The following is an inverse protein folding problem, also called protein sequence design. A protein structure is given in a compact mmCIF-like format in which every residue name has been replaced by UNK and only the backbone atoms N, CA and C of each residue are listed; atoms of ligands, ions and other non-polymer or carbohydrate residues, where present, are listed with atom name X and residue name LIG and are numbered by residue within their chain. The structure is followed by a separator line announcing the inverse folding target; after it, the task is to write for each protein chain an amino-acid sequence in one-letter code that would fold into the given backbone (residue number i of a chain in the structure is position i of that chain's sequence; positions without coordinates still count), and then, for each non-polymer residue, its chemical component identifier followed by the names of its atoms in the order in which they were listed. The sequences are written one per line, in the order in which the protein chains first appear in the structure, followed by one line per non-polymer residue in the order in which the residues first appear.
data_IF_516201022496
#
_entry.id   IF_516201022496
#
_cell.length_a   1.000
_cell.length_b   1.000
_cell.length_c   1.000
_cell.angle_alpha   90.00
_cell.angle_beta   90.00
_cell.angle_gamma   90.00
#
_symmetry.space_group_name_H-M   'P 1'
#
loop_
_entity.id
_entity.type
_entity.pdbx_description
1 polymer ?
#
# COMPACT_ATOMS: atom_id res chain seq x y z
N UNK A 1 27.89 -5.65 -0.99
CA UNK A 1 28.08 -4.57 -2.18
C UNK A 1 28.22 -3.10 -1.86
N UNK A 2 29.30 -2.73 -1.15
CA UNK A 2 29.12 -1.27 -1.15
C UNK A 2 30.03 -1.08 -2.30
N UNK A 3 29.54 0.30 -3.23
CA UNK A 3 29.94 0.39 -4.69
C UNK A 3 28.85 0.76 -5.92
N UNK A 4 27.58 0.14 -5.76
CA UNK A 4 27.03 0.20 -6.81
C UNK A 4 26.19 1.24 -6.42
N UNK A 5 25.83 2.70 -7.24
CA UNK A 5 24.93 3.31 -6.84
C UNK A 5 23.68 2.54 -7.99
N UNK A 6 22.59 2.46 -6.64
CA UNK A 6 21.20 2.15 -6.97
C UNK A 6 20.25 2.96 -7.25
N UNK A 7 20.47 3.83 -8.02
CA UNK A 7 19.45 5.07 -8.57
C UNK A 7 19.47 5.20 -9.87
N UNK A 8 18.00 5.56 -10.29
CA UNK A 8 17.22 5.17 -11.41
C UNK A 8 17.87 6.64 -12.00
N UNK A 9 18.28 6.95 -13.20
CA UNK A 9 19.00 8.09 -13.81
C UNK A 9 17.92 8.22 -14.72
N UNK A 10 17.81 9.16 -15.57
CA UNK A 10 16.42 9.52 -16.03
C UNK A 10 16.57 8.51 -17.29
N UNK A 11 17.72 8.23 -17.70
CA UNK A 11 17.98 7.03 -18.62
C UNK A 11 17.38 5.97 -18.96
N UNK A 12 17.64 5.39 -17.26
CA UNK A 12 16.90 4.20 -16.96
C UNK A 12 15.38 4.35 -16.53
N UNK A 13 14.93 5.50 -16.40
CA UNK A 13 13.25 5.59 -16.81
C UNK A 13 12.74 5.66 -17.68
N UNK A 14 13.37 6.12 -18.65
CA UNK A 14 13.03 6.73 -20.26
C UNK A 14 13.16 4.88 -21.24
N UNK A 15 14.28 3.67 -20.50
CA UNK A 15 14.34 2.47 -21.24
C UNK A 15 13.43 1.94 -20.33
N UNK A 16 12.99 2.21 -19.09
CA UNK A 16 11.39 1.43 -18.44
C UNK A 16 10.60 1.69 -19.39
N UNK A 17 10.30 2.86 -19.86
CA UNK A 17 8.81 3.11 -20.05
C UNK A 17 8.74 2.67 -21.53
N UNK A 18 10.43 2.20 -22.20
CA UNK A 18 10.07 1.62 -23.62
C UNK A 18 9.35 0.26 -23.75
N UNK A 19 9.50 -0.40 -22.65
CA UNK A 19 9.61 -1.93 -22.51
C UNK A 19 7.73 -2.31 -22.89
N UNK A 20 7.27 -3.06 -23.86
CA UNK A 20 5.89 -3.06 -23.76
C UNK A 20 4.75 -3.96 -23.11
N UNK A 21 5.51 -4.56 -21.61
CA UNK A 21 5.29 -5.05 -20.48
C UNK A 21 4.61 -4.13 -19.82
N UNK A 22 5.31 -2.74 -19.98
CA UNK A 22 5.34 -1.58 -18.69
C UNK A 22 4.37 -0.62 -19.29
N UNK A 23 3.03 -0.54 -18.82
CA UNK A 23 2.40 1.06 -19.28
C UNK A 23 2.94 2.33 -18.63
N UNK A 24 3.68 2.43 -17.53
CA UNK A 24 3.90 3.68 -17.41
C UNK A 24 4.91 3.10 -15.97
N UNK A 25 6.14 4.43 -15.89
CA UNK A 25 6.91 4.16 -14.80
C UNK A 25 6.97 5.43 -14.12
N UNK A 26 7.02 5.70 -12.80
CA UNK A 26 7.04 6.96 -12.20
C UNK A 26 8.32 6.95 -11.17
N UNK A 27 9.11 7.79 -11.02
CA UNK A 27 10.05 8.00 -10.06
C UNK A 27 9.49 8.30 -8.81
N UNK A 28 9.87 7.77 -7.42
CA UNK A 28 9.21 7.85 -6.27
C UNK A 28 10.40 9.20 -5.65
N UNK A 29 9.65 10.28 -5.55
CA UNK A 29 10.67 11.66 -4.89
C UNK A 29 10.58 11.17 -3.32
N UNK A 30 11.61 11.48 -2.69
CA UNK A 30 11.89 11.66 -1.14
C UNK A 30 12.61 12.75 -0.95
N UNK A 31 11.92 13.27 0.12
CA UNK A 31 12.40 14.38 0.76
C UNK A 31 13.86 14.09 1.05
N UNK A 32 14.64 15.12 0.89
CA UNK A 32 16.15 16.13 0.72
C UNK A 32 16.37 16.92 2.12
N UNK A 33 15.52 16.94 2.49
CA UNK A 33 16.36 17.81 4.44
C UNK A 33 15.29 17.14 5.44
N UNK A 34 15.84 17.10 6.59
CA UNK A 34 14.80 16.42 7.68
C UNK A 34 13.80 16.64 8.15
N UNK A 35 12.74 16.08 8.17
CA UNK A 35 12.01 16.32 8.34
C UNK A 35 11.42 14.95 10.25
N UNK A 36 10.55 15.97 11.00
CA UNK A 36 10.32 15.73 12.32
C UNK A 36 9.15 15.25 12.43
N UNK A 37 8.22 14.07 12.77
CA UNK A 37 6.73 14.37 12.92
C UNK A 37 6.54 13.92 14.31
N UNK A 38 5.69 14.98 15.19
CA UNK A 38 4.94 14.88 16.37
C UNK A 38 3.51 14.93 16.04
N UNK A 39 2.77 13.93 17.18
CA UNK A 39 1.57 14.07 17.38
C UNK A 39 0.98 14.54 18.75
N UNK A 40 1.29 16.07 18.73
CA UNK A 40 1.37 17.08 20.01
C UNK A 40 1.02 16.21 21.48
N UNK A 41 -0.12 16.35 21.76
CA UNK A 41 -0.33 15.93 23.37
C UNK A 41 -0.65 13.79 23.19
N UNK A 42 -1.28 13.44 22.21
CA UNK A 42 -2.11 12.24 21.75
C UNK A 42 -1.05 11.17 21.88
N UNK A 43 0.39 11.88 20.82
CA UNK A 43 2.15 11.30 20.94
C UNK A 43 2.60 11.88 21.51
N UNK A 44 3.87 11.48 22.60
CA UNK A 44 4.48 12.09 23.39
C UNK A 44 5.66 12.30 22.93
N UNK A 45 5.76 11.44 21.48
CA UNK A 45 7.24 11.27 21.13
C UNK A 45 6.90 11.92 19.60
N UNK A 46 8.58 12.62 19.15
CA UNK A 46 8.73 12.79 17.80
C UNK A 46 9.51 12.01 17.21
N UNK A 47 9.42 11.48 15.84
CA UNK A 47 10.00 10.93 15.36
C UNK A 47 10.79 11.57 13.74
N UNK A 48 11.77 10.95 13.47
CA UNK A 48 12.16 11.41 11.83
C UNK A 48 11.22 10.67 11.07
N UNK A 49 10.79 11.34 10.20
CA UNK A 49 10.18 11.03 9.19
C UNK A 49 10.60 11.28 7.60
N UNK A 50 10.21 9.83 6.96
CA UNK A 50 10.63 10.11 5.07
C UNK A 50 9.09 10.18 4.96
N UNK A 51 9.31 12.03 4.03
CA UNK A 51 8.52 11.62 2.52
C UNK A 51 8.54 11.51 1.79
N UNK A 52 7.61 10.97 0.73
CA UNK A 52 7.71 10.17 -0.32
C UNK A 52 6.62 11.48 -1.25
N UNK A 53 6.66 11.51 -2.59
CA UNK A 53 5.95 12.16 -3.58
C UNK A 53 5.87 10.60 -4.65
N UNK A 54 4.87 10.62 -5.36
CA UNK A 54 4.44 10.12 -6.93
C UNK A 54 3.67 10.56 -7.40
N UNK A 55 4.04 10.44 -8.67
CA UNK A 55 2.45 11.06 -9.69
C UNK A 55 1.31 10.44 -9.50
N UNK A 56 0.56 11.36 -8.92
CA UNK A 56 -1.27 11.17 -8.96
C UNK A 56 -1.47 9.69 -9.67
N UNK A 57 -1.02 9.67 -11.22
CA UNK A 57 -1.79 8.49 -11.95
C UNK A 57 -1.63 7.18 -11.11
N UNK A 58 -0.44 7.17 -10.45
CA UNK A 58 0.10 5.67 -9.56
C UNK A 58 -0.18 5.48 -8.30
N UNK A 59 -1.78 6.49 -7.59
CA UNK A 59 -2.25 6.40 -6.22
C UNK A 59 -3.63 5.68 -7.04
N UNK A 60 -4.06 4.60 -6.43
CA UNK A 60 -5.17 3.72 -6.60
C UNK A 60 -6.84 4.69 -6.73
N UNK A 61 -6.52 5.33 -5.75
CA UNK A 61 -7.60 6.22 -4.87
C UNK A 61 -7.38 7.22 -4.37
N UNK A 62 -6.90 8.40 -5.34
CA UNK A 62 -6.42 9.83 -4.98
C UNK A 62 -7.78 10.30 -4.28
N UNK A 63 -7.47 11.36 -2.95
CA UNK A 63 -8.17 11.80 -2.38
C UNK A 63 -8.62 13.14 -3.11
N UNK A 64 -9.45 14.06 -3.24
CA UNK A 64 -9.94 15.44 -3.64
C UNK A 64 -9.15 15.90 -2.80
N UNK A 65 -8.63 15.79 -1.45
CA UNK A 65 -8.44 16.80 -0.95
C UNK A 65 -6.50 16.63 -0.97
N UNK A 66 -6.06 15.33 -1.49
CA UNK A 66 -4.88 15.17 -1.88
C UNK A 66 -4.19 16.01 -2.92
N UNK A 67 -4.12 17.48 -2.30
CA UNK A 67 -3.86 18.51 -3.36
C UNK A 67 -2.80 19.67 -1.95
N UNK A 68 -2.10 20.25 -2.93
CA UNK A 68 -1.12 20.97 -1.99
C UNK A 68 -1.01 22.32 -2.82
N UNK A 69 -0.70 23.72 -2.20
CA UNK A 69 -0.71 24.57 -2.90
C UNK A 69 0.54 25.80 -2.23
N UNK A 70 1.81 26.59 -2.70
CA UNK A 70 2.66 27.24 -1.95
C UNK A 70 1.95 28.30 -1.20
N UNK A 71 2.24 28.35 0.32
CA UNK A 71 1.76 29.46 1.46
C UNK A 71 0.86 28.63 2.36
N UNK A 72 -0.03 27.14 1.69
CA UNK A 72 -0.33 26.58 2.89
C UNK A 72 0.13 25.77 3.52
N UNK A 73 -0.52 26.05 4.85
CA UNK A 73 0.17 25.31 6.24
C UNK A 73 -0.62 23.88 6.36
N UNK A 74 -1.38 23.74 5.61
CA UNK A 74 -1.70 21.68 6.31
C UNK A 74 -1.35 21.60 4.80
N UNK A 75 -0.81 20.25 5.13
CA UNK A 75 -0.40 19.38 4.08
C UNK A 75 -1.18 17.72 4.15
N UNK A 76 -2.03 17.52 3.28
CA UNK A 76 -2.59 16.48 3.04
C UNK A 76 -1.61 15.05 3.11
N UNK A 77 -1.96 13.97 3.91
CA UNK A 77 -0.88 12.88 3.80
C UNK A 77 -1.61 11.67 3.33
N UNK A 78 -1.01 10.88 2.57
CA UNK A 78 -1.50 9.43 2.52
C UNK A 78 -0.68 8.55 3.18
N UNK A 79 -1.25 7.93 4.21
CA UNK A 79 -0.62 7.23 4.70
C UNK A 79 -0.08 5.36 4.32
N UNK A 80 0.94 4.92 5.18
CA UNK A 80 0.69 2.91 5.07
C UNK A 80 0.06 2.69 5.81
N UNK A 81 -0.68 2.07 5.53
CA UNK A 81 -1.32 0.75 6.36
C UNK A 81 -0.72 0.00 7.57
N UNK A 82 1.18 -0.31 7.00
CA UNK A 82 1.75 -0.93 7.43
C UNK A 82 2.60 -0.28 8.48
N UNK A 83 2.50 0.82 8.40
CA UNK A 83 3.21 1.84 9.23
C UNK A 83 2.20 2.22 10.76
N UNK A 84 0.21 2.20 10.17
CA UNK A 84 -0.79 1.97 11.00
C UNK A 84 -0.49 0.83 11.74
N UNK A 85 -0.56 -0.18 11.36
CA UNK A 85 -0.26 -1.72 11.99
C UNK A 85 0.72 -1.66 13.03
N UNK A 86 1.77 -0.99 12.47
CA UNK A 86 3.18 -1.34 13.14
C UNK A 86 2.68 -0.28 14.76
N UNK A 87 2.14 1.06 14.14
CA UNK A 87 1.85 1.59 15.59
C UNK A 87 1.01 1.41 16.21
N UNK A 88 -0.09 0.31 16.05
CA UNK A 88 -1.37 -0.23 17.09
C UNK A 88 -0.48 -1.47 17.61
N UNK A 89 0.69 -1.87 17.51
CA UNK A 89 1.23 -2.75 17.83
C UNK A 89 2.07 -2.42 19.04
N UNK A 90 2.39 -0.99 19.13
CA UNK A 90 3.47 -0.71 20.04
C UNK A 90 1.82 0.45 20.98
N UNK A 91 1.10 0.86 20.32
CA UNK A 91 0.00 1.75 21.16
C UNK A 91 -0.14 1.21 22.55
N UNK A 92 0.00 0.26 22.63
CA UNK A 92 -1.10 -0.13 23.89
C UNK A 92 0.13 -0.29 25.18
N UNK A 93 0.90 -0.75 24.45
CA UNK A 93 2.31 -0.97 25.81
C UNK A 93 2.73 0.59 26.24
N UNK A 94 2.04 1.65 25.76
CA UNK A 94 2.59 3.15 26.11
C UNK A 94 1.31 3.92 26.27
N UNK A 95 0.01 3.18 26.88
CA UNK A 95 -1.27 3.42 26.87
C UNK A 95 -1.78 4.43 25.97
N UNK A 96 -1.53 4.41 25.04
CA UNK A 96 -1.81 5.14 23.31
C UNK A 96 -3.11 4.67 22.85
N UNK A 97 -3.79 5.21 22.35
CA UNK A 97 -5.19 4.62 21.66
C UNK A 97 -4.79 3.95 20.52
N UNK A 98 -5.52 2.87 19.78
CA UNK A 98 -5.21 2.14 18.62
C UNK A 98 -5.98 3.00 17.81
N UNK A 99 -5.44 3.04 16.89
CA UNK A 99 -6.27 4.10 15.42
C UNK A 99 -6.50 2.80 14.27
N UNK A 100 -7.68 3.04 13.79
CA UNK A 100 -8.21 2.72 12.59
C UNK A 100 -7.51 3.52 11.85
N UNK A 101 -8.32 3.57 10.13
CA UNK A 101 -8.13 4.36 9.07
C UNK A 101 -8.77 5.32 9.00
N UNK A 102 -10.22 5.26 9.63
CA UNK A 102 -11.14 6.45 9.97
C UNK A 102 -10.89 7.52 10.96
N UNK A 103 -10.13 6.68 12.29
CA UNK A 103 -9.60 7.49 13.01
C UNK A 103 -8.29 8.09 13.34
N UNK A 104 -7.25 7.63 12.24
CA UNK A 104 -6.41 8.30 11.91
C UNK A 104 -6.06 9.71 11.57
N UNK A 105 -7.59 9.83 10.50
CA UNK A 105 -7.51 10.77 10.14
C UNK A 105 -8.43 12.36 11.15
N UNK A 106 -8.54 11.65 12.20
CA UNK A 106 -8.64 12.64 13.29
C UNK A 106 -7.49 13.23 13.60
N UNK A 107 -6.11 12.62 13.57
CA UNK A 107 -4.46 12.79 13.96
C UNK A 107 -4.16 13.52 12.99
N UNK A 108 -3.75 15.04 14.09
CA UNK A 108 -3.26 16.74 13.49
C UNK A 108 -1.63 16.06 13.88
N UNK A 109 -0.59 15.81 12.67
CA UNK A 109 0.22 15.52 12.86
C UNK A 109 1.54 16.81 12.59
N UNK A 110 2.59 17.28 13.78
CA UNK A 110 3.63 18.65 13.42
C UNK A 110 4.59 17.76 12.50
N UNK A 111 4.74 18.37 11.30
CA UNK A 111 5.73 17.98 10.50
C UNK A 111 6.44 19.16 10.72
N UNK A 112 8.17 19.56 11.21
CA UNK A 112 9.30 20.13 11.69
C UNK A 112 10.09 20.05 10.08
N UNK A 113 9.86 20.42 9.03
CA UNK A 113 11.26 20.79 8.28
C UNK A 113 12.44 21.22 8.38
N UNK A 114 13.52 20.81 8.78
CA UNK A 114 14.49 21.51 8.92
C UNK A 114 15.48 21.78 7.56
N UNK A 115 15.87 23.45 7.52
CA UNK A 115 16.75 23.65 6.75
C UNK A 115 17.95 24.38 7.29
N UNK A 116 19.03 24.93 6.64
CA UNK A 116 19.91 25.27 6.92
C UNK A 116 19.78 26.81 7.95
N UNK A 117 18.81 27.71 7.67
CA UNK A 117 18.41 28.55 7.78
C UNK A 117 17.28 28.37 8.97
N UNK A 118 16.99 27.80 9.43
CA UNK A 118 15.56 27.03 10.34
C UNK A 118 14.71 25.96 10.28
N UNK A 119 14.01 26.08 10.78
CA UNK A 119 12.91 25.34 10.98
C UNK A 119 11.66 25.66 10.58
N UNK A 120 10.77 25.24 9.32
CA UNK A 120 9.27 25.08 9.60
C UNK A 120 8.39 24.22 9.56
N UNK A 121 7.19 24.64 10.38
CA UNK A 121 6.63 23.85 10.83
C UNK A 121 5.16 23.90 10.11
N UNK A 122 4.98 22.87 9.53
CA UNK A 122 3.45 22.29 8.53
C UNK A 122 2.86 21.59 9.67
N UNK A 123 1.44 21.70 9.08
CA UNK A 123 0.35 21.03 9.72
C UNK A 123 -0.21 19.77 8.83
N UNK A 124 0.34 18.43 9.22
CA UNK A 124 0.22 17.07 8.44
C UNK A 124 -1.25 16.59 8.59
N UNK A 125 -2.06 15.82 7.45
CA UNK A 125 -3.47 15.40 7.85
C UNK A 125 -3.99 14.25 7.57
N UNK A 126 -4.04 13.10 8.05
CA UNK A 126 -4.02 12.00 7.07
C UNK A 126 -5.63 12.12 6.34
N UNK A 127 -5.31 11.97 5.09
CA UNK A 127 -6.53 11.81 4.13
C UNK A 127 -6.63 10.62 3.70
N UNK A 128 -5.73 9.79 3.82
CA UNK A 128 -5.96 8.20 3.38
C UNK A 128 -5.19 7.36 4.04
N UNK A 129 -5.53 5.92 3.96
CA UNK A 129 -4.52 5.27 4.43
C UNK A 129 -4.04 3.98 2.79
N UNK A 130 -3.47 3.54 2.79
CA UNK A 130 -2.93 2.79 1.91
C UNK A 130 -2.46 1.74 1.83
N UNK A 131 -2.76 0.84 1.92
CA UNK A 131 -2.39 -0.84 1.84
C UNK A 131 -1.29 -1.17 0.71
N UNK A 132 -0.62 -0.09 -0.23
CA UNK A 132 -0.22 -0.50 -1.68
C UNK A 132 1.10 0.20 -1.33
N UNK A 133 1.12 1.16 -1.04
CA UNK A 133 2.26 2.28 -0.30
C UNK A 133 2.95 2.24 0.87
N UNK A 134 4.20 1.34 0.90
CA UNK A 134 5.47 1.43 1.94
C UNK A 134 6.09 2.71 2.65
N UNK A 135 5.00 3.97 2.04
CA UNK A 135 5.75 5.23 2.94
C UNK A 135 4.67 6.47 3.45
N UNK A 136 5.03 7.41 3.38
CA UNK A 136 4.48 8.61 4.00
C UNK A 136 4.25 8.84 2.50
N UNK A 137 3.15 9.43 1.87
CA UNK A 137 3.03 10.16 0.94
C UNK A 137 2.37 11.35 1.35
N UNK A 138 2.98 12.89 0.34
CA UNK A 138 2.46 14.36 0.30
C UNK A 138 2.47 14.28 -0.84
N UNK A 139 1.27 15.28 -1.36
CA UNK A 139 1.23 15.96 -2.72
C UNK A 139 2.73 16.18 -3.24
N UNK A 140 3.22 16.20 -4.55
CA UNK A 140 4.33 16.03 -5.62
C UNK A 140 4.48 17.67 -5.53
N UNK A 141 3.71 18.39 -5.54
CA UNK A 141 3.54 20.32 -5.36
C UNK A 141 4.54 20.42 -4.14
N UNK A 142 3.96 19.86 -3.09
CA UNK A 142 4.73 20.11 -1.70
C UNK A 142 6.18 19.71 -1.77
N UNK A 143 6.25 18.56 -1.77
CA UNK A 143 7.40 17.73 -1.92
C UNK A 143 8.43 18.02 -2.65
N UNK A 144 8.35 18.60 -4.07
CA UNK A 144 9.32 19.28 -4.81
C UNK A 144 9.85 20.61 -4.67
N UNK A 145 8.63 21.68 -4.40
CA UNK A 145 8.90 22.82 -3.58
C UNK A 145 10.00 22.84 -1.87
N UNK A 146 9.25 21.87 -0.99
CA UNK A 146 10.16 21.79 0.13
C UNK A 146 11.51 21.49 -0.01
N UNK A 147 11.80 20.07 -0.99
CA UNK A 147 12.75 19.98 -1.48
C UNK A 147 14.03 21.10 -2.20
N UNK A 148 12.73 21.82 -2.74
CA UNK A 148 14.12 23.39 -3.19
C UNK A 148 14.22 24.58 -2.24
N UNK A 149 13.08 24.47 -1.37
CA UNK A 149 13.86 25.38 0.04
C UNK A 149 14.82 24.91 0.56
N UNK A 150 14.58 23.82 1.49
CA UNK A 150 14.93 23.18 2.57
C UNK A 150 15.62 22.32 2.16
N UNK A 151 16.22 21.67 1.13
CA UNK A 151 17.23 20.34 0.91
C UNK A 151 18.60 21.47 0.32
N UNK A 152 19.46 20.47 0.31
CA UNK A 152 20.80 20.76 0.27
C UNK A 152 21.44 20.38 -1.21
N UNK A 153 20.75 19.73 -2.17
CA UNK A 153 21.13 18.98 -3.29
C UNK A 153 19.80 18.86 -4.75
N UNK A 154 20.32 19.57 -5.22
CA UNK A 154 19.24 19.46 -7.02
C UNK A 154 19.45 18.15 -7.39
N UNK A 155 18.34 17.80 -7.88
CA UNK A 155 18.10 16.79 -8.62
C UNK A 155 19.11 15.26 -8.26
N UNK A 156 18.55 14.94 -7.00
CA UNK A 156 18.94 13.54 -6.38
C UNK A 156 18.19 12.67 -7.34
N UNK A 157 18.74 11.30 -7.77
CA UNK A 157 18.29 10.58 -8.73
C UNK A 157 17.28 9.57 -7.90
N UNK A 158 15.91 9.23 -8.26
CA UNK A 158 15.44 8.64 -7.37
C UNK A 158 15.56 6.97 -7.54
N UNK A 159 15.69 6.27 -5.87
CA UNK A 159 15.85 4.94 -5.47
C UNK A 159 15.01 3.98 -6.20
N UNK A 160 13.88 4.80 -6.14
CA UNK A 160 12.64 3.48 -6.14
C UNK A 160 11.68 3.88 -7.38
N UNK A 161 11.35 3.12 -8.24
CA UNK A 161 10.48 3.32 -9.35
C UNK A 161 9.10 2.48 -8.97
N UNK A 162 7.83 3.39 -9.56
CA UNK A 162 6.93 2.16 -9.33
C UNK A 162 6.47 1.83 -10.91
N UNK A 163 6.04 0.63 -11.06
CA UNK A 163 5.69 0.00 -12.32
C UNK A 163 4.60 -0.22 -12.60
N UNK A 164 3.61 0.47 -13.65
CA UNK A 164 2.22 0.11 -13.96
C UNK A 164 1.98 -0.67 -14.88
N UNK A 165 1.69 -2.06 -14.28
CA UNK A 165 1.84 -2.99 -15.59
C UNK A 165 0.16 -3.70 -15.76
N UNK A 166 -0.48 -4.39 -16.44
CA UNK A 166 -1.45 -5.27 -16.65
C UNK A 166 -1.27 -6.11 -15.89
N UNK A 167 -0.34 -6.75 -16.06
CA UNK A 167 0.29 -8.04 -15.12
C UNK A 167 1.72 -8.39 -14.20
N UNK A 168 2.02 -8.51 -13.04
CA UNK A 168 3.01 -8.11 -12.51
C UNK A 168 3.71 -9.09 -12.12
N UNK A 169 2.91 -10.39 -12.95
CA UNK A 169 3.55 -11.72 -12.65
C UNK A 169 4.29 -11.92 -14.32
N UNK A 170 3.73 -11.35 -15.33
CA UNK A 170 4.36 -11.24 -16.55
C UNK A 170 6.17 -11.92 -16.63
N UNK A 171 6.40 -12.96 -17.63
CA UNK A 171 7.70 -13.51 -17.12
C UNK A 171 8.69 -13.04 -18.13
N UNK A 172 8.35 -11.78 -19.14
CA UNK A 172 8.89 -10.66 -19.83
C UNK A 172 9.68 -9.95 -18.70
N UNK A 173 8.51 -9.12 -17.80
CA UNK A 173 8.86 -8.36 -16.59
C UNK A 173 9.85 -8.71 -15.89
N UNK A 174 9.43 -10.17 -15.01
CA UNK A 174 10.36 -11.01 -14.15
C UNK A 174 11.72 -10.77 -15.09
N UNK A 175 11.89 -11.50 -16.24
CA UNK A 175 13.38 -11.62 -16.96
C UNK A 175 13.63 -10.42 -16.73
N UNK A 176 13.33 -9.10 -17.34
CA UNK A 176 14.38 -8.01 -17.24
C UNK A 176 14.25 -7.28 -16.29
N UNK A 177 13.42 -7.66 -15.11
CA UNK A 177 13.73 -7.29 -13.91
C UNK A 177 15.33 -7.76 -13.25
N UNK A 178 14.99 -9.00 -13.68
CA UNK A 178 16.53 -10.12 -13.00
C UNK A 178 17.59 -9.52 -14.57
N UNK A 179 17.03 -9.66 -15.22
CA UNK A 179 18.47 -8.90 -16.10
C UNK A 179 19.24 -7.61 -15.51
N UNK A 180 18.72 -6.76 -15.42
CA UNK A 180 18.78 -5.15 -14.50
C UNK A 180 19.27 -5.17 -12.77
N UNK A 181 19.41 -6.89 -12.49
CA UNK A 181 19.57 -6.71 -11.05
C UNK A 181 18.45 -5.52 -10.68
N UNK A 182 17.08 -5.24 -10.91
CA UNK A 182 16.17 -4.32 -10.09
C UNK A 182 15.29 -5.23 -9.14
N UNK A 183 15.66 -5.04 -7.85
CA UNK A 183 14.76 -5.59 -6.72
C UNK A 183 13.02 -5.36 -6.94
N UNK A 184 12.69 -6.28 -7.41
CA UNK A 184 11.06 -5.84 -6.88
C UNK A 184 10.12 -6.03 -5.57
N UNK A 185 9.41 -5.43 -5.28
CA UNK A 185 8.66 -5.54 -3.99
C UNK A 185 8.29 -7.10 -4.20
N UNK A 186 8.73 -7.81 -3.60
CA UNK A 186 8.69 -9.64 -3.64
C UNK A 186 7.16 -9.72 -3.00
N UNK A 187 6.71 -9.14 -1.74
CA UNK A 187 6.31 -9.50 -0.64
C UNK A 187 4.37 -8.35 -0.88
N UNK A 188 4.58 -7.42 -1.63
CA UNK A 188 3.30 -7.38 -2.25
C UNK A 188 2.57 -8.07 -3.68
N UNK A 189 3.53 -8.78 -4.48
CA UNK A 189 2.81 -9.73 -5.06
C UNK A 189 2.92 -10.93 -4.91
N UNK A 190 3.18 -11.66 -3.81
CA UNK A 190 2.72 -12.62 -2.83
C UNK A 190 1.67 -12.80 -2.68
N UNK A 191 0.87 -11.86 -2.14
CA UNK A 191 -0.08 -11.32 -1.25
C UNK A 191 -1.12 -11.38 -2.58
N UNK A 192 -0.80 -11.17 -3.61
CA UNK A 192 -2.29 -11.26 -4.74
C UNK A 192 -2.09 -12.82 -5.02
N UNK A 193 -0.97 -13.58 -5.32
CA UNK A 193 -0.97 -15.10 -5.25
C UNK A 193 -1.78 -15.39 -4.33
N UNK A 194 -1.36 -15.73 -3.03
CA UNK A 194 -2.33 -15.85 -1.71
C UNK A 194 -4.00 -15.44 -1.73
N UNK A 195 -4.48 -14.22 -2.15
CA UNK A 195 -5.35 -13.95 -2.32
C UNK A 195 -6.15 -14.88 -3.28
N UNK A 196 -5.63 -15.30 -4.45
CA UNK A 196 -6.24 -15.76 -5.19
C UNK A 196 -6.11 -17.43 -4.79
N UNK A 197 -4.85 -17.82 -4.68
CA UNK A 197 -4.95 -19.27 -3.87
C UNK A 197 -6.02 -19.16 -2.92
N UNK A 198 -6.92 -18.47 -1.93
CA UNK A 198 -7.40 -18.58 -0.92
C UNK A 198 -8.94 -18.38 -1.48
N UNK A 199 -9.08 -17.61 -2.93
CA UNK A 199 -10.23 -17.22 -3.41
C UNK A 199 -10.77 -18.76 -4.32
N UNK A 200 -9.71 -19.38 -4.56
CA UNK A 200 -9.88 -20.64 -5.63
C UNK A 200 -10.53 -21.91 -4.06
N UNK A 201 -9.59 -21.51 -3.01
CA UNK A 201 -9.99 -22.87 -2.06
C UNK A 201 -11.18 -22.55 -1.51
N UNK A 202 -11.55 -20.88 -1.43
CA UNK A 202 -12.83 -20.88 -1.02
C UNK A 202 -13.75 -21.42 -1.64
N UNK A 203 -13.93 -21.06 -2.87
CA UNK A 203 -14.86 -21.04 -3.99
C UNK A 203 -15.07 -22.78 -4.29
N UNK A 204 -14.05 -23.52 -4.31
CA UNK A 204 -13.61 -25.10 -4.55
C UNK A 204 -14.37 -25.80 -3.08
N UNK A 205 -14.34 -25.13 -1.74
CA UNK A 205 -14.85 -25.68 -1.06
C UNK A 205 -16.83 -25.47 -0.99
N UNK A 206 -16.74 -23.66 -1.47
CA UNK A 206 -18.33 -23.82 -1.97
C UNK A 206 -19.09 -25.05 -2.83
N UNK A 207 -18.31 -25.27 -3.93
CA UNK A 207 -18.98 -26.40 -4.71
C UNK A 207 -18.93 -27.55 -4.39
N UNK A 208 -17.86 -28.15 -3.51
CA UNK A 208 -18.03 -28.83 -2.64
C UNK A 208 -18.78 -29.09 -1.50
N UNK A 209 -19.38 -28.22 -0.91
CA UNK A 209 -20.20 -28.26 0.05
C UNK A 209 -21.94 -28.27 -0.68
N UNK A 210 -21.80 -28.28 -2.03
CA UNK A 210 -23.31 -27.91 -2.59
C UNK A 210 -23.35 -29.38 -3.27
N UNK A 211 -22.65 -30.28 -3.56
CA UNK A 211 -22.67 -31.54 -3.72
C UNK A 211 -22.92 -32.34 -2.67
N UNK A 212 -22.25 -31.95 -1.40
CA UNK A 212 -22.63 -32.71 -0.21
C UNK A 212 -24.49 -32.86 -0.21
N UNK A 213 -24.58 -31.44 -0.20
CA UNK A 213 -25.84 -31.14 0.47
C UNK A 213 -27.03 -32.19 -0.63
N UNK A 214 -25.94 -32.13 -2.24
CA UNK A 214 -27.24 -32.64 -3.00
C UNK A 214 -27.31 -34.18 -2.72
N UNK A 215 -26.02 -35.01 -2.42
CA UNK A 215 -26.34 -36.21 -2.13
C UNK A 215 -26.65 -36.72 -0.87
N UNK A 216 -26.85 -35.53 0.51
CA UNK A 216 -27.71 -36.05 1.32
C UNK A 216 -28.98 -35.84 1.20
N UNK A 217 -29.69 -34.81 -0.09
CA UNK A 217 -31.12 -34.70 -0.07
C UNK A 217 -31.39 -35.97 -1.14
N UNK A 218 -30.56 -37.06 -1.33
CA UNK A 218 -30.59 -38.18 -2.53
C UNK A 218 -31.11 -38.86 -1.46
N UNK A 219 -30.09 -39.06 -0.67
CA UNK A 219 -30.14 -40.59 0.16
C UNK A 219 -31.56 -40.17 1.01
N UNK A 220 -31.67 -39.04 1.77
CA UNK A 220 -33.33 -38.64 2.24
C UNK A 220 -34.30 -39.18 1.18
N UNK A 221 -34.36 -38.84 -0.13
CA UNK A 221 -35.17 -39.12 -0.90
C UNK A 221 -35.17 -41.09 -0.81
N UNK A 222 -34.19 -41.47 -1.31
CA UNK A 222 -34.45 -42.86 -0.99
C UNK A 222 -34.76 -43.39 0.62
N UNK A 223 -34.39 -43.21 1.38
CA UNK A 223 -34.83 -43.24 2.60
C UNK A 223 -36.29 -43.45 2.69
N UNK A 224 -36.97 -42.17 2.34
CA UNK A 224 -38.42 -42.37 2.55
C UNK A 224 -39.16 -42.92 1.70
N UNK A 225 -38.64 -43.28 0.45
CA UNK A 225 -39.47 -44.48 -0.26
C UNK A 225 -38.98 -45.73 0.11
N UNK A 226 -38.02 -46.31 0.25
CA UNK A 226 -38.16 -47.32 1.21
C UNK A 226 -38.67 -47.12 2.42
N UNK A 227 -38.84 -46.47 3.19
CA UNK A 227 -40.12 -46.32 4.86
C UNK A 227 -41.48 -46.44 3.90
N UNK A 228 -41.42 -45.72 3.18
CA UNK A 228 -43.21 -45.97 1.90
C UNK A 228 -43.16 -47.54 1.72
N UNK A 229 -42.46 -48.18 1.33
CA UNK A 229 -42.41 -49.20 0.66
C UNK A 229 -42.76 -50.36 1.59
N UNK A 230 -41.81 -50.21 2.89
CA UNK A 230 -42.18 -51.21 3.45
C UNK A 230 -42.93 -51.14 4.80
N UNK A 231 -43.86 -49.64 5.05
CA UNK A 231 -44.98 -49.54 5.85
C UNK A 231 -46.19 -50.24 4.79
N UNK A 232 -46.15 -50.24 3.41
CA UNK A 232 -47.10 -50.79 2.88
C UNK A 232 -47.55 -52.45 3.01
N UNK A 233 -46.36 -53.03 2.95
CA UNK A 233 -46.24 -54.44 3.20
C UNK A 233 -46.58 -55.22 4.64
N UNK A 234 -46.62 -54.02 5.38
CA UNK A 234 -47.14 -54.02 6.90
C UNK A 234 -49.02 -53.83 7.29
N UNK A 235 -49.27 -53.12 5.69
CA UNK A 235 -51.18 -52.95 6.27
C UNK A 235 -51.54 -53.97 4.92
N UNK A 236 -50.54 -55.14 4.52
CA UNK A 236 -51.73 -56.20 4.03
C UNK A 236 -51.20 -57.43 5.27
#
# INVERSE_FOLDING_TARGET
NMGKDNRFTPADLKEIQTQQFIDDAAPLIANQFRVKASAGNIIPFSTDLFLEAIKNDFIDTLPPDFKWEQGQVDVPIIFSADYLEMYNVFAPAQDLPQLSAQTAGAVNIMLECYSPYGVQTFRGHIVAVSDRINSVLVPESFLTWANKNYGNAVNIPASRVYLKTVDANNADLLNYLQQKDFRGNKDKTKFGRVKQVLQAVVSGLGVFAVLVILLAMLLFSFYLQLMIARSRDNLQ
#
